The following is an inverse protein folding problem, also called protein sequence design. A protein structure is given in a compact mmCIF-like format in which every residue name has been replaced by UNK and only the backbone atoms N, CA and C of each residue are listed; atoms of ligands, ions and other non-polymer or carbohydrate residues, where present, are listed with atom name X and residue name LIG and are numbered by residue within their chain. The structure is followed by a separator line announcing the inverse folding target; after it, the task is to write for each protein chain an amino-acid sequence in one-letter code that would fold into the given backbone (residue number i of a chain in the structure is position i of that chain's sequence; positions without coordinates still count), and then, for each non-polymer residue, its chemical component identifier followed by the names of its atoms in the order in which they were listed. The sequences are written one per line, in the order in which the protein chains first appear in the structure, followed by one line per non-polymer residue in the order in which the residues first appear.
data_IF_594675718139
#
_entry.id   IF_594675718139
#
_cell.length_a   1.000
_cell.length_b   1.000
_cell.length_c   1.000
_cell.angle_alpha   90.00
_cell.angle_beta   90.00
_cell.angle_gamma   90.00
#
_symmetry.space_group_name_H-M   'P 1'
#
loop_
_entity.id
_entity.type
_entity.pdbx_description
1 polymer ?
#
# COMPACT_ATOMS: atom_id res chain seq x y z
N UNK A 1 35.54 32.59 54.42
CA UNK A 1 34.32 32.43 54.37
C UNK A 1 34.17 32.75 52.69
N UNK A 2 33.96 32.04 51.43
CA UNK A 2 34.17 32.51 50.12
C UNK A 2 33.15 31.42 49.60
N UNK A 3 31.89 31.88 49.59
CA UNK A 3 30.57 30.56 48.95
C UNK A 3 30.96 31.12 47.55
N UNK A 4 31.05 29.24 47.05
CA UNK A 4 30.98 29.03 45.38
C UNK A 4 29.40 29.01 45.03
N UNK A 5 28.90 29.51 44.20
CA UNK A 5 27.37 29.37 43.74
C UNK A 5 27.73 28.38 42.86
N UNK A 6 27.11 26.63 42.72
CA UNK A 6 26.97 26.39 42.08
C UNK A 6 25.92 26.23 41.05
N UNK A 7 25.61 26.37 39.55
CA UNK A 7 25.27 26.70 38.86
C UNK A 7 24.40 25.17 38.43
N UNK A 8 23.25 25.19 38.43
CA UNK A 8 22.72 24.07 38.05
C UNK A 8 21.91 24.10 36.92
N UNK A 9 22.48 23.72 35.55
CA UNK A 9 21.98 23.88 34.44
C UNK A 9 21.29 22.88 34.45
N UNK A 10 19.81 22.65 34.49
CA UNK A 10 19.00 21.39 34.04
C UNK A 10 18.52 21.43 32.68
N UNK A 11 19.30 20.29 32.14
CA UNK A 11 18.80 20.27 30.41
C UNK A 11 16.97 18.71 30.96
N UNK A 12 16.47 19.96 30.12
CA UNK A 12 15.46 19.17 29.85
C UNK A 12 15.30 18.16 28.82
N UNK A 13 15.52 17.35 28.70
CA UNK A 13 15.36 16.19 27.36
C UNK A 13 14.09 16.13 26.99
N UNK A 14 13.65 16.96 25.82
CA UNK A 14 12.72 16.66 25.27
C UNK A 14 12.61 15.34 24.80
N UNK A 15 11.43 14.94 25.25
CA UNK A 15 11.20 13.37 24.79
C UNK A 15 10.53 13.90 22.91
N UNK A 16 10.95 14.12 22.26
CA UNK A 16 9.60 13.84 21.02
C UNK A 16 9.87 12.38 20.70
N UNK A 17 8.13 11.99 20.98
CA UNK A 17 7.23 10.93 20.72
C UNK A 17 7.14 11.09 19.56
N UNK A 18 7.53 10.13 18.48
CA UNK A 18 6.84 10.06 17.07
C UNK A 18 5.95 9.55 17.67
N UNK A 19 4.80 10.69 16.46
CA UNK A 19 3.30 10.00 16.36
C UNK A 19 3.41 8.73 15.51
N UNK A 20 2.93 8.06 15.04
CA UNK A 20 2.88 7.03 14.54
C UNK A 20 2.35 6.98 13.06
N UNK A 21 3.32 7.50 12.12
CA UNK A 21 2.91 7.66 10.78
C UNK A 21 1.56 7.12 10.60
N UNK A 22 0.72 7.10 9.94
CA UNK A 22 -0.56 6.72 9.28
C UNK A 22 0.05 6.03 8.08
N UNK A 23 -0.13 4.67 8.24
CA UNK A 23 0.30 4.12 6.65
C UNK A 23 -0.40 4.52 5.71
N UNK A 24 0.73 4.95 4.64
CA UNK A 24 0.48 5.80 3.22
C UNK A 24 0.05 4.82 2.61
N UNK A 25 -1.17 4.95 1.60
CA UNK A 25 -1.89 4.59 0.83
C UNK A 25 -1.16 4.74 -0.46
N UNK A 26 -0.99 3.85 -1.33
CA UNK A 26 -0.86 4.18 -2.87
C UNK A 26 -1.78 3.24 -3.71
N UNK A 27 -2.85 3.73 -4.20
CA UNK A 27 -3.56 3.64 -4.99
C UNK A 27 -2.66 3.45 -6.26
N UNK A 28 -3.59 2.66 -7.54
CA UNK A 28 -2.97 1.66 -8.24
C UNK A 28 -3.83 1.40 -9.73
N UNK A 29 -3.63 2.14 -10.99
CA UNK A 29 -4.28 1.83 -12.04
C UNK A 29 -5.28 2.81 -12.49
N UNK A 30 -5.91 2.88 -13.66
CA UNK A 30 -6.06 1.67 -14.37
C UNK A 30 -4.97 1.70 -15.27
N UNK A 31 -4.03 0.45 -15.06
CA UNK A 31 -3.20 0.05 -16.26
C UNK A 31 -3.44 -1.18 -17.24
N UNK A 32 -2.92 -1.33 -18.60
CA UNK A 32 -3.27 -2.63 -19.26
C UNK A 32 -2.82 -4.02 -18.63
N UNK A 33 -3.32 -4.92 -19.12
CA UNK A 33 -3.46 -6.19 -18.58
C UNK A 33 -3.59 -7.33 -19.46
N UNK A 34 -3.42 -7.94 -19.84
CA UNK A 34 -3.03 -9.24 -20.21
C UNK A 34 -2.56 -10.73 -19.82
N UNK A 35 -2.29 -10.25 -18.44
CA UNK A 35 -1.45 -11.26 -18.24
C UNK A 35 -1.01 -11.36 -17.01
N UNK A 36 -0.80 -12.25 -15.99
CA UNK A 36 -0.47 -12.11 -14.74
C UNK A 36 0.68 -11.33 -14.60
N UNK A 37 1.60 -11.46 -15.76
CA UNK A 37 2.87 -10.86 -15.86
C UNK A 37 2.81 -9.40 -16.12
N UNK A 38 1.49 -8.58 -16.09
CA UNK A 38 1.63 -7.13 -15.85
C UNK A 38 0.91 -6.42 -14.88
N UNK A 39 1.10 -7.67 -13.83
CA UNK A 39 0.23 -6.96 -12.29
C UNK A 39 1.42 -6.23 -12.14
N UNK A 40 0.72 -4.88 -11.32
CA UNK A 40 1.89 -4.43 -10.56
C UNK A 40 2.54 -4.97 -9.58
N UNK A 41 1.79 -6.27 -9.10
CA UNK A 41 2.73 -7.45 -7.93
C UNK A 41 3.44 -7.86 -8.38
N UNK A 42 3.24 -8.30 -10.05
CA UNK A 42 4.37 -9.92 -10.93
C UNK A 42 6.17 -8.91 -10.04
N UNK A 43 6.51 -9.88 -9.20
CA UNK A 43 8.17 -9.83 -9.11
C UNK A 43 8.68 -9.38 -7.76
N UNK A 44 7.12 -9.23 -7.04
CA UNK A 44 7.80 -8.84 -5.24
C UNK A 44 7.60 -10.16 -4.40
N UNK A 45 8.10 -9.74 -3.23
CA UNK A 45 8.40 -10.86 -2.33
C UNK A 45 6.96 -11.05 -1.54
N UNK A 46 6.48 -11.52 -0.91
CA UNK A 46 4.75 -11.47 -0.22
C UNK A 46 5.50 -12.66 0.60
N UNK A 47 5.31 -12.20 2.35
CA UNK A 47 4.59 -13.42 3.06
C UNK A 47 3.53 -14.87 2.81
N UNK A 48 2.43 -13.92 1.93
CA UNK A 48 1.59 -14.78 0.85
C UNK A 48 1.01 -13.58 -0.21
N UNK A 49 0.45 -14.90 -1.07
CA UNK A 49 0.51 -14.10 -2.01
C UNK A 49 -0.89 -15.32 -2.95
N UNK A 50 -2.14 -14.87 -3.07
CA UNK A 50 -3.22 -15.32 -4.08
C UNK A 50 -3.42 -14.98 -5.27
N UNK A 51 -3.74 -15.61 -6.30
CA UNK A 51 -4.35 -14.89 -7.54
C UNK A 51 -5.63 -15.76 -7.25
N UNK A 52 -6.73 -15.75 -7.83
CA UNK A 52 -8.12 -16.28 -8.40
C UNK A 52 -8.01 -15.79 -9.43
N UNK A 53 -8.27 -16.75 -10.54
CA UNK A 53 -8.52 -16.45 -12.19
C UNK A 53 -9.74 -17.03 -12.44
N UNK A 54 -10.56 -17.66 -11.48
CA UNK A 54 -11.23 -18.13 -11.64
C UNK A 54 -11.18 -19.47 -12.97
N UNK A 55 -10.49 -19.95 -13.45
CA UNK A 55 -10.34 -20.82 -14.50
C UNK A 55 -10.95 -22.37 -14.24
N UNK A 56 -11.27 -22.49 -13.15
CA UNK A 56 -11.78 -23.88 -12.32
C UNK A 56 -13.12 -23.64 -12.18
N UNK A 57 -13.95 -22.33 -12.38
CA UNK A 57 -15.00 -22.72 -12.63
C UNK A 57 -15.78 -22.07 -10.67
N UNK A 58 -14.43 -21.59 -9.63
CA UNK A 58 -15.05 -21.72 -8.49
C UNK A 58 -14.25 -19.92 -7.73
N UNK A 59 -14.71 -20.21 -6.98
CA UNK A 59 -13.89 -18.93 -6.03
C UNK A 59 -13.34 -19.74 -5.03
N UNK A 60 -12.35 -19.86 -4.48
CA UNK A 60 -11.55 -20.78 -4.17
C UNK A 60 -10.33 -20.28 -3.09
N UNK A 61 -10.02 -19.37 -3.37
CA UNK A 61 -8.58 -18.77 -3.19
C UNK A 61 -8.91 -18.57 -1.50
N UNK A 62 -7.72 -18.53 -0.31
CA UNK A 62 -8.21 -18.53 0.77
C UNK A 62 -8.56 -17.23 1.41
N UNK A 63 -9.57 -17.49 1.83
CA UNK A 63 -9.90 -15.79 2.47
C UNK A 63 -10.62 -15.00 2.04
N UNK A 64 -10.88 -15.19 0.29
CA UNK A 64 -11.61 -14.07 -0.61
C UNK A 64 -13.12 -14.85 -0.58
N UNK A 65 -13.90 -13.83 -0.15
CA UNK A 65 -15.41 -14.02 -0.40
C UNK A 65 -15.61 -12.95 -1.32
N UNK A 66 -16.99 -13.09 -1.83
CA UNK A 66 -17.42 -11.95 -3.12
C UNK A 66 -19.33 -12.27 -2.98
N UNK A 67 -19.33 -11.05 -2.46
CA UNK A 67 -21.13 -11.44 -1.82
C UNK A 67 -21.91 -10.96 -2.70
N UNK A 68 -21.21 -10.39 -4.29
CA UNK A 68 -21.74 -9.92 -5.36
C UNK A 68 -21.21 -10.41 -6.82
N UNK A 69 -22.15 -11.15 -7.55
CA UNK A 69 -21.74 -11.85 -8.67
C UNK A 69 -21.43 -12.68 -8.85
N UNK A 70 -21.25 -14.03 -9.33
CA UNK A 70 -21.00 -15.41 -9.47
C UNK A 70 -19.74 -15.79 -10.73
N UNK A 71 -18.91 -16.81 -10.71
CA UNK A 71 -18.00 -17.34 -11.34
C UNK A 71 -19.20 -17.08 -12.62
N UNK A 72 -18.67 -16.70 -13.99
CA UNK A 72 -19.41 -17.12 -15.25
C UNK A 72 -18.23 -17.42 -16.81
N UNK A 73 -18.90 -18.75 -16.70
CA UNK A 73 -18.37 -19.93 -17.62
C UNK A 73 -19.29 -19.91 -18.92
N UNK A 74 -19.04 -18.97 -20.10
CA UNK A 74 -19.60 -19.45 -21.52
C UNK A 74 -19.14 -20.01 -22.37
N UNK A 75 -19.75 -19.89 -23.21
CA UNK A 75 -19.02 -20.48 -24.73
C UNK A 75 -18.10 -19.88 -24.92
N UNK A 76 -17.40 -20.21 -26.39
CA UNK A 76 -16.44 -19.33 -26.54
C UNK A 76 -17.21 -18.35 -27.38
N UNK A 77 -16.69 -16.73 -27.76
CA UNK A 77 -17.26 -15.90 -28.19
C UNK A 77 -18.77 -15.82 -27.24
N UNK A 78 -18.63 -15.73 -26.12
CA UNK A 78 -19.76 -15.57 -24.95
C UNK A 78 -18.97 -13.98 -24.29
N UNK A 79 -19.60 -13.43 -23.25
CA UNK A 79 -19.43 -12.48 -22.62
C UNK A 79 -18.18 -12.75 -21.40
N UNK A 80 -17.77 -13.85 -21.97
CA UNK A 80 -17.01 -14.75 -20.58
C UNK A 80 -15.11 -14.41 -21.21
N UNK A 81 -14.73 -13.20 -20.54
CA UNK A 81 -13.65 -12.20 -21.03
C UNK A 81 -12.53 -12.74 -20.09
N UNK A 82 -11.78 -13.85 -20.38
CA UNK A 82 -10.73 -14.14 -19.90
C UNK A 82 -9.37 -13.54 -20.47
N UNK A 83 -8.48 -13.05 -19.19
CA UNK A 83 -7.13 -12.32 -19.64
C UNK A 83 -6.35 -13.20 -20.55
N UNK A 84 -5.92 -14.22 -20.43
CA UNK A 84 -5.66 -15.44 -20.81
C UNK A 84 -5.73 -15.67 -22.36
N UNK A 85 -6.70 -15.26 -22.81
CA UNK A 85 -7.26 -15.74 -24.14
C UNK A 85 -7.76 -17.12 -24.24
N UNK A 86 -7.81 -17.78 -23.56
CA UNK A 86 -8.08 -19.44 -23.61
C UNK A 86 -9.71 -18.86 -24.15
N UNK A 87 -10.29 -20.07 -24.70
CA UNK A 87 -11.17 -20.33 -25.65
C UNK A 87 -12.88 -20.53 -24.50
N UNK A 88 -11.95 -20.89 -23.17
CA UNK A 88 -13.04 -21.45 -22.18
C UNK A 88 -12.62 -20.33 -20.74
N UNK A 89 -12.22 -19.58 -21.01
CA UNK A 89 -11.87 -19.01 -19.75
C UNK A 89 -13.23 -18.26 -19.39
N UNK A 90 -13.18 -18.24 -17.60
CA UNK A 90 -14.19 -17.87 -16.73
C UNK A 90 -13.77 -16.51 -15.92
N UNK A 91 -14.78 -15.86 -15.52
CA UNK A 91 -14.41 -14.72 -15.06
C UNK A 91 -15.56 -14.54 -13.86
N UNK A 92 -15.36 -13.11 -13.30
CA UNK A 92 -16.38 -13.33 -12.21
C UNK A 92 -17.62 -12.18 -13.03
N UNK A 93 -18.61 -12.31 -12.89
CA UNK A 93 -19.44 -11.40 -13.61
C UNK A 93 -21.10 -11.14 -12.70
N UNK A 94 -21.76 -10.09 -13.07
CA UNK A 94 -22.56 -9.38 -12.03
C UNK A 94 -23.50 -8.27 -13.24
N UNK A 95 -24.53 -8.70 -13.32
CA UNK A 95 -25.33 -8.59 -14.29
C UNK A 95 -25.86 -6.52 -13.69
N UNK A 96 -25.27 -5.86 -13.07
CA UNK A 96 -25.55 -5.16 -12.41
C UNK A 96 -23.80 -4.21 -11.84
N UNK A 97 -23.62 -3.60 -12.81
CA UNK A 97 -22.28 -2.66 -12.74
C UNK A 97 -22.60 -2.09 -11.86
N UNK A 98 -23.54 -0.96 -11.79
CA UNK A 98 -24.43 0.12 -11.05
C UNK A 98 -24.11 -0.56 -9.30
N UNK A 99 -24.63 -1.55 -9.24
CA UNK A 99 -24.14 -2.21 -7.47
C UNK A 99 -22.70 -2.48 -7.64
N UNK A 100 -21.84 -3.19 -8.50
CA UNK A 100 -20.46 -3.49 -8.49
C UNK A 100 -20.23 -4.61 -8.18
N UNK A 101 -18.71 -5.14 -8.52
CA UNK A 101 -18.52 -6.39 -7.43
C UNK A 101 -17.51 -6.31 -6.59
N UNK A 102 -17.83 -7.16 -5.56
CA UNK A 102 -17.26 -6.47 -4.06
C UNK A 102 -16.13 -7.72 -3.63
N UNK A 103 -14.97 -7.73 -3.07
CA UNK A 103 -13.97 -8.53 -2.63
C UNK A 103 -13.56 -8.48 -1.61
N UNK A 104 -14.28 -9.70 -0.37
CA UNK A 104 -13.49 -9.18 1.03
C UNK A 104 -12.31 -10.09 1.14
N UNK A 105 -11.48 -9.82 2.22
CA UNK A 105 -10.61 -10.76 2.64
C UNK A 105 -10.68 -10.85 4.05
N UNK A 106 -10.82 -12.27 4.73
CA UNK A 106 -11.03 -12.59 5.94
C UNK A 106 -9.41 -12.66 6.87
N UNK A 107 -9.28 -12.06 7.47
CA UNK A 107 -7.92 -12.15 8.05
C UNK A 107 -7.24 -13.11 9.15
N UNK A 108 -8.39 -13.51 9.34
CA UNK A 108 -8.71 -14.86 10.38
C UNK A 108 -8.17 -15.99 9.68
N UNK A 109 -8.72 -16.09 8.11
CA UNK A 109 -8.18 -17.33 7.30
C UNK A 109 -6.85 -17.15 6.77
N UNK A 110 -6.33 -15.94 6.60
CA UNK A 110 -5.25 -15.07 5.88
C UNK A 110 -3.93 -15.00 7.16
N UNK A 111 -4.23 -15.50 8.49
CA UNK A 111 -3.50 -14.94 9.63
C UNK A 111 -3.20 -13.43 9.76
N UNK A 112 -3.46 -12.76 8.39
CA UNK A 112 -3.57 -11.15 8.58
C UNK A 112 -4.06 -10.74 7.31
N UNK A 113 -4.88 -9.30 7.25
CA UNK A 113 -5.01 -8.56 6.03
C UNK A 113 -4.17 -8.74 4.81
N UNK A 114 -4.17 -8.46 4.06
CA UNK A 114 -3.85 -8.15 2.67
C UNK A 114 -3.27 -6.99 2.76
N UNK A 115 -1.90 -6.80 2.51
CA UNK A 115 -1.21 -5.20 2.41
C UNK A 115 -1.30 -4.67 0.44
N UNK A 116 -1.39 -5.64 -0.07
CA UNK A 116 -1.82 -5.55 -1.59
C UNK A 116 -2.76 -6.18 -2.63
N UNK A 117 -3.66 -5.21 -2.78
CA UNK A 117 -5.00 -6.17 -3.42
C UNK A 117 -5.58 -5.08 -4.89
N UNK A 118 -5.91 -5.90 -5.78
CA UNK A 118 -6.30 -5.55 -6.95
C UNK A 118 -7.17 -6.61 -7.66
N UNK A 119 -7.52 -6.07 -8.81
CA UNK A 119 -8.77 -7.08 -9.90
C UNK A 119 -8.03 -6.48 -11.10
N UNK A 120 -8.72 -6.88 -11.88
CA UNK A 120 -8.65 -6.55 -13.48
C UNK A 120 -10.15 -6.71 -13.68
N UNK A 121 -10.71 -5.33 -14.26
CA UNK A 121 -12.12 -5.07 -15.02
C UNK A 121 -11.76 -5.65 -16.44
N UNK A 122 -12.79 -6.31 -17.24
CA UNK A 122 -12.78 -6.85 -18.29
C UNK A 122 -13.64 -5.95 -19.21
N UNK A 123 -14.75 -6.14 -18.77
CA UNK A 123 -16.11 -5.54 -19.51
C UNK A 123 -16.74 -4.38 -18.55
N UNK A 124 -17.73 -3.94 -18.84
CA UNK A 124 -18.92 -3.22 -18.50
C UNK A 124 -18.88 -1.88 -19.16
N UNK A 125 -20.10 -0.82 -18.91
CA UNK A 125 -20.06 0.01 -19.78
C UNK A 125 -20.41 1.94 -18.75
N UNK A 126 -19.34 2.39 -19.36
CA UNK A 126 -19.52 3.92 -18.94
C UNK A 126 -18.37 4.42 -17.87
N UNK A 127 -18.49 5.54 -17.01
CA UNK A 127 -17.17 5.30 -16.41
C UNK A 127 -16.86 4.44 -15.09
N UNK A 128 -15.86 3.54 -15.18
CA UNK A 128 -15.15 2.71 -14.21
C UNK A 128 -14.82 3.30 -12.61
N UNK A 129 -15.29 2.79 -11.82
CA UNK A 129 -14.75 3.28 -10.24
C UNK A 129 -14.16 2.03 -9.41
N UNK A 130 -13.08 2.08 -9.02
CA UNK A 130 -12.11 1.37 -8.18
C UNK A 130 -12.36 2.04 -6.59
N UNK A 131 -12.18 1.32 -5.47
CA UNK A 131 -12.26 1.67 -4.10
C UNK A 131 -11.44 0.79 -3.32
N UNK A 132 -11.02 1.07 -2.15
CA UNK A 132 -10.74 -0.26 -1.86
C UNK A 132 -10.64 0.66 0.10
N UNK A 133 -10.67 -0.30 1.43
CA UNK A 133 -11.57 0.03 2.70
C UNK A 133 -10.28 -0.51 3.32
N UNK A 134 -10.03 0.16 4.49
CA UNK A 134 -9.50 -0.16 6.04
C UNK A 134 -10.15 -1.53 6.51
N UNK A 135 -9.38 -2.28 7.61
CA UNK A 135 -10.27 -2.83 8.42
C UNK A 135 -11.54 -2.53 8.94
N UNK A 136 -11.65 -0.86 9.24
CA UNK A 136 -12.60 -0.35 9.96
C UNK A 136 -13.80 0.36 8.77
N UNK A 137 -13.58 -0.30 7.62
CA UNK A 137 -14.43 0.07 6.41
C UNK A 137 -14.58 1.69 5.94
N UNK A 138 -13.21 2.15 6.21
CA UNK A 138 -12.89 3.78 6.09
C UNK A 138 -12.27 3.46 5.01
N UNK A 139 -12.68 4.19 3.84
CA UNK A 139 -12.30 4.29 2.06
C UNK A 139 -10.87 4.53 2.15
N UNK A 140 -9.73 3.78 1.43
CA UNK A 140 -8.10 4.49 1.38
C UNK A 140 -8.28 4.94 0.13
N UNK A 141 -9.75 5.67 -0.46
CA UNK A 141 -9.21 6.31 -1.73
C UNK A 141 -9.97 5.22 -3.08
N UNK A 142 -10.04 6.80 -4.01
CA UNK A 142 -10.93 5.91 -5.37
C UNK A 142 -10.39 6.21 -6.27
N UNK A 143 -9.89 5.01 -7.75
CA UNK A 143 -9.25 4.87 -8.79
C UNK A 143 -10.77 5.29 -10.04
N UNK A 144 -10.71 5.53 -10.61
CA UNK A 144 -11.37 6.53 -11.75
C UNK A 144 -11.13 5.68 -13.49
N UNK A 145 -11.39 5.09 -14.29
CA UNK A 145 -11.04 4.63 -15.70
C UNK A 145 -13.04 5.18 -16.84
N UNK A 146 -11.89 5.41 -17.85
CA UNK A 146 -12.62 5.57 -18.65
C UNK A 146 -12.62 4.92 -19.87
N UNK A 147 -12.19 3.52 -19.73
CA UNK A 147 -12.11 2.50 -21.11
C UNK A 147 -12.60 1.60 -21.27
N UNK A 148 -13.98 1.77 -21.06
CA UNK A 148 -15.19 0.99 -21.31
C UNK A 148 -15.18 0.75 -22.93
N UNK A 149 -15.83 -0.08 -23.90
CA UNK A 149 -15.24 0.39 -25.02
C UNK A 149 -16.44 -0.77 -24.95
N UNK A 150 -17.24 -0.84 -26.93
CA UNK A 150 -18.91 -1.16 -27.17
C UNK A 150 -18.09 -2.91 -27.41
N UNK A 151 -17.50 -3.31 -27.64
CA UNK A 151 -17.47 -4.82 -27.69
C UNK A 151 -17.63 -5.33 -26.25
N UNK A 152 -18.09 -7.34 -25.86
CA UNK A 152 -18.09 -7.83 -24.46
C UNK A 152 -17.85 -9.05 -24.86
N UNK A 153 -17.21 -9.06 -25.73
CA UNK A 153 -16.43 -10.75 -25.80
C UNK A 153 -15.18 -10.77 -26.41
N UNK A 154 -14.23 -11.28 -25.47
CA UNK A 154 -12.78 -11.98 -25.53
C UNK A 154 -11.97 -11.03 -25.78
N UNK A 155 -12.21 -9.90 -25.86
CA UNK A 155 -11.17 -9.15 -25.78
C UNK A 155 -10.05 -8.48 -24.88
N UNK A 156 -9.08 -7.63 -25.00
CA UNK A 156 -8.22 -7.73 -23.72
C UNK A 156 -7.94 -5.92 -23.95
N UNK A 157 -8.32 -5.61 -24.95
CA UNK A 157 -7.52 -4.05 -25.26
C UNK A 157 -7.96 -3.32 -24.53
N UNK A 158 -9.43 -3.31 -23.53
CA UNK A 158 -9.83 -2.37 -22.36
C UNK A 158 -9.76 -3.01 -21.39
N UNK A 159 -9.28 -4.49 -21.25
CA UNK A 159 -8.70 -4.78 -19.66
C UNK A 159 -7.77 -4.25 -18.91
N UNK A 160 -8.16 -3.55 -17.69
CA UNK A 160 -7.21 -2.81 -16.75
C UNK A 160 -7.12 -3.12 -15.06
N UNK A 161 -5.75 -3.44 -15.08
CA UNK A 161 -5.99 -3.73 -13.71
C UNK A 161 -6.17 -2.59 -12.62
N UNK A 162 -6.68 -2.20 -11.90
CA UNK A 162 -6.93 -1.39 -10.55
C UNK A 162 -6.41 -2.20 -8.94
N UNK A 163 -5.89 -1.59 -8.13
CA UNK A 163 -5.30 -2.04 -6.63
C UNK A 163 -4.79 -0.62 -6.04
N UNK A 164 -4.79 -1.51 -4.49
CA UNK A 164 -4.11 -0.46 -3.87
C UNK A 164 -3.05 -1.18 -3.18
N UNK A 165 -2.44 -0.82 -2.42
CA UNK A 165 -1.04 -0.92 -1.38
C UNK A 165 -1.47 -0.21 -0.08
N UNK A 166 -1.59 -1.18 0.76
CA UNK A 166 -1.96 -0.27 2.19
C UNK A 166 -1.56 -1.30 3.17
N UNK A 167 -0.13 -0.19 3.81
CA UNK A 167 0.31 -1.29 4.91
C UNK A 167 -0.26 -1.68 6.32
N UNK A 168 -1.11 -1.17 6.87
CA UNK A 168 -1.77 -1.48 7.81
C UNK A 168 -2.97 -3.20 7.55
N UNK A 169 -3.43 -3.03 5.69
CA UNK A 169 -4.02 -3.95 5.94
C UNK A 169 -5.38 -3.40 4.88
N UNK A 170 -6.02 -4.45 3.95
CA UNK A 170 -7.21 -3.79 3.39
C UNK A 170 -8.08 -4.88 3.26
N UNK A 171 -9.26 -4.39 3.92
CA UNK A 171 -10.60 -5.35 4.01
C UNK A 171 -11.18 -5.95 2.81
N UNK A 172 -11.29 -4.83 2.25
CA UNK A 172 -12.11 -4.95 0.85
C UNK A 172 -11.95 -3.76 -0.62
N UNK A 173 -12.21 -4.57 -1.64
CA UNK A 173 -11.94 -4.01 -2.83
C UNK A 173 -13.35 -4.22 -3.15
N UNK A 174 -13.83 -2.55 -4.25
CA UNK A 174 -15.16 -2.82 -4.98
C UNK A 174 -14.66 -1.97 -5.77
N UNK A 175 -15.60 -2.78 -6.87
CA UNK A 175 -15.26 -2.27 -8.51
C UNK A 175 -16.67 -1.85 -9.04
N UNK A 176 -16.68 -0.97 -9.55
CA UNK A 176 -18.43 -0.49 -10.34
C UNK A 176 -18.06 0.17 -11.82
N UNK A 177 -18.97 0.51 -12.20
CA UNK A 177 -19.39 0.87 -13.45
C UNK A 177 -20.44 1.81 -13.53
N UNK A 178 -21.11 2.12 -14.96
CA UNK A 178 -21.94 3.43 -14.52
C UNK A 178 -23.28 2.29 -14.88
N UNK A 179 -23.18 1.76 -15.41
CA UNK A 179 -24.69 1.16 -16.13
C UNK A 179 -24.35 -0.68 -17.05
N UNK A 180 -25.90 -1.16 -17.22
CA UNK A 180 -24.66 -2.36 -17.97
C UNK A 180 -24.64 -3.75 -16.72
N UNK A 181 -24.09 -4.90 -17.15
CA UNK A 181 -23.24 -6.04 -16.83
C UNK A 181 -21.85 -4.86 -16.38
N UNK A 182 -21.08 -5.92 -15.56
CA UNK A 182 -20.03 -5.70 -15.02
C UNK A 182 -18.82 -7.67 -14.88
N UNK A 183 -17.78 -7.49 -15.42
CA UNK A 183 -16.49 -8.28 -15.06
C UNK A 183 -15.39 -7.87 -14.63
N UNK A 184 -15.10 -8.90 -14.11
CA UNK A 184 -13.53 -8.74 -13.34
C UNK A 184 -13.29 -10.32 -13.46
N UNK A 185 -11.74 -10.01 -13.62
CA UNK A 185 -10.78 -11.41 -13.81
C UNK A 185 -9.74 -10.98 -12.21
N UNK A 186 -8.80 -12.02 -12.59
CA UNK A 186 -7.50 -12.31 -11.90
C UNK A 186 -7.52 -11.33 -10.53
N UNK A 187 -8.26 -11.88 -9.93
CA UNK A 187 -8.35 -11.27 -8.31
C UNK A 187 -6.80 -11.65 -7.49
N UNK A 188 -6.36 -10.32 -7.09
CA UNK A 188 -4.63 -10.44 -6.54
C UNK A 188 -4.83 -10.11 -5.23
N UNK A 189 -4.10 -10.69 -3.97
CA UNK A 189 -4.04 -10.02 -2.79
C UNK A 189 -3.27 -10.38 -2.26
N UNK A 190 -2.15 -9.94 -1.23
CA UNK A 190 -1.22 -10.88 -0.58
C UNK A 190 -0.46 -9.84 0.35
N UNK A 191 0.26 -10.22 1.14
CA UNK A 191 0.92 -9.32 2.46
C UNK A 191 2.35 -9.41 2.34
N UNK A 192 2.89 -8.11 2.30
CA UNK A 192 4.54 -7.64 2.56
C UNK A 192 4.45 -7.49 3.65
N UNK A 193 4.92 -7.52 5.11
CA UNK A 193 5.37 -7.19 6.23
C UNK A 193 6.66 -6.14 5.84
N UNK A 194 6.41 -5.41 5.96
CA UNK A 194 7.72 -4.04 5.83
C UNK A 194 8.42 -4.39 7.57
N UNK A 195 9.20 -4.92 7.51
CA UNK A 195 10.34 -4.77 8.30
C UNK A 195 11.11 -3.44 8.29
N UNK A 196 10.57 -2.12 9.22
CA UNK A 196 10.69 -1.22 9.44
C UNK A 196 12.50 -1.45 9.79
N UNK A 197 12.85 -0.82 8.60
CA UNK A 197 14.54 -0.57 9.18
C UNK A 197 15.17 0.18 10.23
N UNK A 198 15.66 -1.14 11.22
CA UNK A 198 16.07 -0.83 12.51
C UNK A 198 17.09 0.10 11.79
N UNK A 199 16.96 1.34 12.32
CA UNK A 199 18.43 2.37 11.83
C UNK A 199 19.86 1.61 11.74
N UNK A 200 20.51 1.35 11.54
CA UNK A 200 21.61 0.53 11.66
C UNK A 200 22.72 0.91 12.73
N UNK A 201 23.31 0.20 12.75
CA UNK A 201 24.05 0.50 14.01
C UNK A 201 25.09 1.42 13.94
N UNK A 202 25.81 1.81 12.87
CA UNK A 202 26.08 2.83 11.94
C UNK A 202 25.77 4.05 12.29
N UNK A 203 24.13 3.94 11.97
CA UNK A 203 23.39 5.59 11.90
C UNK A 203 23.40 6.01 13.19
N UNK A 204 23.48 5.39 14.49
CA UNK A 204 23.67 5.83 15.72
C UNK A 204 24.61 5.95 16.42
N UNK A 205 25.70 5.29 15.50
CA UNK A 205 27.13 5.21 16.24
C UNK A 205 27.93 6.70 15.39
N UNK A 206 27.30 7.40 14.07
CA UNK A 206 27.45 8.78 13.60
C UNK A 206 26.33 9.53 14.51
N UNK A 207 25.39 9.30 14.72
CA UNK A 207 24.82 10.45 15.46
C UNK A 207 25.63 10.92 16.92
N UNK A 208 26.06 9.67 17.40
CA UNK A 208 26.27 9.70 18.74
C UNK A 208 28.26 10.21 18.74
N UNK A 209 28.78 9.83 17.84
CA UNK A 209 29.81 10.68 17.32
C UNK A 209 29.77 12.18 16.93
N UNK A 210 29.27 12.52 15.83
CA UNK A 210 28.54 13.93 16.22
C UNK A 210 27.88 14.79 17.35
N UNK A 211 27.23 14.28 17.76
CA UNK A 211 26.90 14.88 18.55
C UNK A 211 28.12 14.77 19.87
N UNK A 212 28.86 13.92 20.34
CA UNK A 212 29.82 13.83 21.04
C UNK A 212 30.76 14.36 20.66
N UNK A 213 31.55 14.70 19.58
CA UNK A 213 31.99 15.89 18.81
C UNK A 213 31.67 17.13 18.83
N UNK A 214 30.55 17.92 18.60
CA UNK A 214 29.83 19.12 18.79
C UNK A 214 29.82 19.23 20.15
N UNK A 215 29.34 18.45 21.08
CA UNK A 215 29.82 18.72 22.52
C UNK A 215 31.01 18.88 23.11
N UNK A 216 32.51 18.31 22.37
CA UNK A 216 33.60 18.12 23.13
C UNK A 216 34.04 19.38 22.44
N UNK A 217 33.65 19.72 20.97
CA UNK A 217 34.27 21.40 21.03
C UNK A 217 33.60 22.40 21.53
N UNK A 218 32.17 22.65 21.85
CA UNK A 218 32.14 23.39 22.49
C UNK A 218 32.01 23.51 23.95
N UNK A 219 32.39 22.75 25.26
CA UNK A 219 33.31 22.61 25.97
C UNK A 219 35.07 23.19 25.82
N UNK A 220 35.58 22.81 24.55
CA UNK A 220 36.75 23.48 24.69
C UNK A 220 36.51 24.94 24.56
N UNK A 221 36.01 25.43 23.98
CA UNK A 221 35.88 26.91 23.77
C UNK A 221 35.62 27.93 25.72
N UNK A 222 34.94 26.81 26.41
CA UNK A 222 35.03 27.78 27.34
C UNK A 222 36.12 27.65 28.68
N UNK A 223 37.01 26.69 28.21
CA UNK A 223 38.42 26.60 28.98
C UNK A 223 39.36 27.91 28.27
N UNK A 224 39.34 28.68 27.35
CA UNK A 224 40.35 29.60 26.97
C UNK A 224 40.84 30.97 28.23
N UNK A 225 41.87 30.46 29.25
CA UNK A 225 42.15 31.35 30.19
C UNK A 225 41.81 32.61 29.89
N UNK A 226 41.14 33.19 30.54
CA UNK A 226 41.06 34.66 30.96
C UNK A 226 42.31 35.51 31.02
N UNK A 227 43.29 36.11 30.22
CA UNK A 227 44.07 37.23 29.77
C UNK A 227 44.42 38.00 31.47
N UNK A 228 45.04 37.61 32.18
CA UNK A 228 45.33 38.28 33.32
C UNK A 228 46.16 40.26 32.37
N UNK A 229 45.31 41.35 32.83
CA UNK A 229 45.46 42.12 32.66
C UNK A 229 47.42 42.75 32.81
N UNK A 230 47.94 42.98 31.93
CA UNK A 230 49.69 43.63 32.27
C UNK A 230 49.44 44.60 33.08
N UNK A 231 50.21 45.12 34.09
CA UNK A 231 50.15 46.11 35.10
C UNK A 231 51.47 46.93 34.58
N UNK A 232 51.33 47.54 33.37
CA UNK A 232 52.94 48.73 33.49
C UNK A 232 52.96 49.98 34.58
N UNK A 233 54.00 48.99 35.57
CA UNK A 233 54.72 50.14 36.37
C UNK A 233 55.12 51.25 35.99
N UNK A 234 54.85 52.10 36.19
CA UNK A 234 55.74 53.68 36.52
C UNK A 234 56.72 53.67 36.73
N UNK A 235 57.63 54.11 36.56
CA UNK A 235 59.34 54.66 36.74
C UNK A 235 59.75 56.10 35.86
#
# INVERSE_FOLDING_TARGET
MKSGAAALVAACAVAFAAAPAGAATTLLGPTPYTSAGDSPFAGLTFDYFHLEDFQDGLLNTPGLSAPRGAVFTGPPGSISDSVEFTPNGSSWFSGSGATGLEFVFDAGVLGALPTHAGLVWTDGRGTITFEAFDLNGVSLGVVTGDHADTSQTGETGEDRFYGVIHAAGISRILIKNQSGGIEADHVQYGRQTLTAAVPEPTTWAMMILGFGAAGALLRRRRAAPVAAPVAEAVA
#
